data_IF_163502875716
#
_entry.id   IF_163502875716
#
_cell.length_a   1.000
_cell.length_b   1.000
_cell.length_c   1.000
_cell.angle_alpha   90.00
_cell.angle_beta   90.00
_cell.angle_gamma   90.00
#
_symmetry.space_group_name_H-M   'P 1'
#
loop_
_entity.id
_entity.type
_entity.pdbx_description
1 polymer ?
#
# COMPACT_ATOMS: atom_id res chain seq x y z
N UNK A 1 -8.07 14.32 7.17
CA UNK A 1 -6.93 14.46 7.63
C UNK A 1 -6.22 15.92 7.11
N UNK A 2 -5.29 16.72 8.04
CA UNK A 2 -4.87 17.80 7.68
C UNK A 2 -3.77 17.51 7.01
N UNK A 3 -3.04 18.58 6.55
CA UNK A 3 -2.37 18.36 5.74
C UNK A 3 -1.07 17.52 6.12
N UNK A 4 -0.45 17.67 7.43
CA UNK A 4 0.61 17.29 8.07
C UNK A 4 0.72 15.98 8.13
N UNK A 5 -0.64 15.35 8.30
CA UNK A 5 -1.03 13.85 8.52
C UNK A 5 -1.02 13.34 6.48
N UNK A 6 -1.26 13.64 5.85
CA UNK A 6 -1.27 13.51 4.48
C UNK A 6 0.21 13.54 4.20
N UNK A 7 0.91 14.39 4.18
CA UNK A 7 2.53 14.39 3.67
C UNK A 7 3.20 13.59 4.62
N UNK A 8 2.97 13.58 5.53
CA UNK A 8 3.74 12.06 6.66
C UNK A 8 3.51 10.90 5.81
N UNK A 9 1.90 10.66 5.66
CA UNK A 9 1.47 9.46 5.37
C UNK A 9 2.19 9.19 3.63
N UNK A 10 2.41 10.36 3.24
CA UNK A 10 3.64 10.19 1.00
C UNK A 10 4.63 10.07 1.50
N UNK A 11 5.50 10.60 2.78
CA UNK A 11 6.87 10.09 2.86
C UNK A 11 7.46 8.84 2.91
N UNK A 12 6.41 8.37 4.27
CA UNK A 12 6.24 6.98 4.73
C UNK A 12 6.11 6.28 3.60
N UNK A 13 4.89 5.75 2.85
CA UNK A 13 4.56 5.20 1.78
C UNK A 13 5.55 4.79 0.36
N UNK A 14 6.23 6.51 0.10
CA UNK A 14 7.65 6.45 -0.53
C UNK A 14 8.70 5.45 0.12
N UNK A 15 9.14 5.91 1.36
CA UNK A 15 10.31 5.61 2.11
C UNK A 15 10.06 3.90 1.89
N UNK A 16 9.34 3.60 2.46
CA UNK A 16 9.29 2.05 3.05
C UNK A 16 8.65 1.29 1.52
N UNK A 17 7.83 1.81 0.35
CA UNK A 17 7.58 1.12 -0.61
C UNK A 17 6.10 0.56 -0.12
N UNK A 18 5.48 1.13 0.88
CA UNK A 18 3.83 0.52 1.21
C UNK A 18 2.80 1.21 1.23
N UNK A 19 1.66 0.80 0.90
CA UNK A 19 0.61 1.69 1.19
C UNK A 19 -0.59 1.82 2.62
N UNK A 20 -0.45 3.05 3.20
CA UNK A 20 -1.10 2.92 4.42
C UNK A 20 -2.69 3.56 3.59
N UNK A 21 -3.71 3.39 4.79
CA UNK A 21 -5.21 3.56 4.26
C UNK A 21 -5.48 4.55 5.14
N UNK A 22 -6.48 5.37 4.92
CA UNK A 22 -6.84 6.35 6.02
C UNK A 22 -8.09 5.38 6.69
N UNK A 23 -8.11 4.61 7.06
CA UNK A 23 -8.57 4.06 7.73
C UNK A 23 -8.06 3.26 8.99
N UNK A 24 -6.75 2.81 7.95
CA UNK A 24 -5.74 2.42 9.33
C UNK A 24 -4.78 3.29 9.85
N UNK A 25 -5.14 4.66 9.17
CA UNK A 25 -4.29 5.99 10.07
C UNK A 25 -5.35 5.86 10.97
N UNK A 26 -6.12 6.29 10.70
CA UNK A 26 -7.20 6.95 11.81
C UNK A 26 -7.58 5.96 13.35
N UNK A 27 -7.94 4.58 12.93
CA UNK A 27 -7.75 3.50 13.68
C UNK A 27 -7.01 3.17 14.59
N UNK A 28 -5.54 3.09 13.94
CA UNK A 28 -4.61 2.03 14.53
C UNK A 28 -3.44 2.99 14.37
N UNK A 29 -3.22 3.91 14.07
CA UNK A 29 -1.87 4.54 13.85
C UNK A 29 -1.19 6.21 14.51
N UNK A 30 -2.03 5.78 15.77
CA UNK A 30 -2.51 6.95 16.90
C UNK A 30 -1.04 7.33 17.02
N UNK A 31 0.06 6.71 17.73
CA UNK A 31 1.48 6.61 17.95
C UNK A 31 2.67 6.28 17.06
N UNK A 32 3.65 6.64 17.18
CA UNK A 32 5.11 6.42 16.64
C UNK A 32 5.34 5.31 16.67
N UNK A 33 4.76 4.51 17.88
CA UNK A 33 5.63 3.13 18.21
C UNK A 33 4.20 2.18 17.03
N UNK A 34 3.41 2.72 16.71
CA UNK A 34 2.19 1.72 16.12
C UNK A 34 2.44 1.86 14.65
N UNK A 35 3.06 2.91 14.05
CA UNK A 35 3.96 3.69 12.83
C UNK A 35 5.03 2.76 12.41
N UNK A 36 5.61 2.03 13.40
CA UNK A 36 7.04 1.44 13.29
C UNK A 36 6.78 -0.01 13.19
N UNK A 37 5.75 -0.37 13.79
CA UNK A 37 4.89 -1.95 13.95
C UNK A 37 4.47 -1.88 12.70
N UNK A 38 3.56 -1.02 11.98
CA UNK A 38 3.18 -1.48 10.65
C UNK A 38 3.88 -1.64 9.96
N UNK A 39 5.63 -0.61 9.99
CA UNK A 39 6.33 -0.60 8.35
C UNK A 39 6.74 -2.05 8.56
N UNK A 40 7.17 -2.83 10.09
CA UNK A 40 7.54 -3.95 10.55
C UNK A 40 7.21 -4.83 9.79
N UNK A 41 5.97 -5.10 10.35
CA UNK A 41 4.96 -6.23 9.68
C UNK A 41 4.87 -6.06 8.02
N UNK A 42 4.79 -5.10 7.24
CA UNK A 42 5.02 -4.81 5.94
C UNK A 42 6.73 -5.75 5.30
N UNK A 43 7.61 -5.10 6.31
CA UNK A 43 8.97 -6.03 5.39
C UNK A 43 9.01 -7.12 5.96
N UNK A 44 8.47 -7.69 7.07
CA UNK A 44 8.54 -8.70 7.22
C UNK A 44 8.10 -10.01 6.59
N UNK A 45 6.80 -9.88 6.00
CA UNK A 45 6.02 -10.12 5.40
C UNK A 45 7.14 -10.45 4.26
N UNK A 46 8.07 -9.36 3.43
CA UNK A 46 8.46 -9.52 2.44
C UNK A 46 9.47 -10.23 2.62
N UNK A 47 10.47 -10.46 3.69
CA UNK A 47 11.69 -11.12 3.99
C UNK A 47 11.76 -12.54 3.77
N UNK A 48 10.50 -12.78 4.43
CA UNK A 48 9.84 -14.70 4.25
C UNK A 48 9.82 -15.38 3.05
N UNK A 49 9.46 -14.42 2.20
CA UNK A 49 9.43 -15.13 0.82
C UNK A 49 10.14 -14.67 -0.57
N UNK A 50 10.75 -15.83 -1.24
CA UNK A 50 11.48 -15.96 -2.52
C UNK A 50 10.83 -14.87 -3.96
N UNK A 51 9.94 -15.02 -3.60
CA UNK A 51 9.34 -14.43 -4.77
C UNK A 51 7.65 -13.93 -4.27
N UNK A 52 7.86 -12.25 -4.00
CA UNK A 52 7.18 -11.28 -3.28
C UNK A 52 5.56 -11.46 -4.13
N UNK A 53 6.19 -11.39 -5.41
CA UNK A 53 4.84 -10.59 -6.31
C UNK A 53 4.17 -11.68 -6.76
N UNK A 54 4.60 -13.27 -7.18
CA UNK A 54 3.80 -14.63 -7.54
C UNK A 54 2.73 -14.64 -6.86
N UNK A 55 2.30 -14.87 -5.91
CA UNK A 55 1.27 -14.77 -5.21
C UNK A 55 0.15 -14.16 -5.46
N UNK A 56 0.38 -12.54 -5.47
CA UNK A 56 -0.30 -11.54 -5.97
C UNK A 56 -1.12 -11.64 -7.25
N UNK A 57 -0.20 -12.01 -8.46
CA UNK A 57 -0.09 -12.12 -9.38
C UNK A 57 -0.79 -13.46 -9.89
N UNK A 58 -0.87 -14.57 -8.99
CA UNK A 58 -1.92 -15.80 -9.70
C UNK A 58 -3.21 -15.44 -8.72
N UNK A 59 -3.11 -14.94 -7.78
CA UNK A 59 -4.42 -14.27 -6.98
C UNK A 59 -4.85 -13.44 -8.20
N UNK A 60 -4.72 -12.56 -8.49
CA UNK A 60 -5.09 -11.37 -9.91
C UNK A 60 -5.76 -11.79 -10.96
N UNK A 61 -4.69 -13.25 -11.44
CA UNK A 61 -4.88 -13.97 -12.79
C UNK A 61 -6.12 -14.82 -12.61
N UNK A 62 -6.55 -15.43 -11.80
CA UNK A 62 -7.42 -16.24 -10.80
C UNK A 62 -8.71 -15.57 -11.40
N UNK A 63 -9.06 -14.31 -10.35
CA UNK A 63 -9.23 -13.25 -10.53
C UNK A 63 -10.31 -13.32 -12.13
N UNK A 64 -9.36 -12.70 -13.52
CA UNK A 64 -8.92 -12.00 -14.29
C UNK A 64 -10.18 -13.33 -15.31
N UNK A 65 -9.67 -14.32 -14.88
CA UNK A 65 -10.05 -16.02 -15.22
C UNK A 65 -11.72 -16.07 -15.20
N UNK A 66 -12.10 -16.11 -13.42
CA UNK A 66 -13.73 -16.32 -13.19
C UNK A 66 -14.14 -15.24 -13.60
N UNK A 67 -13.78 -14.05 -13.46
CA UNK A 67 -14.60 -13.44 -14.16
C UNK A 67 -14.73 -12.90 -15.57
N UNK A 68 -14.28 -13.27 -16.88
CA UNK A 68 -14.29 -13.39 -18.00
C UNK A 68 -14.88 -14.57 -18.67
N UNK A 69 -15.06 -15.92 -17.51
CA UNK A 69 -15.45 -16.77 -17.65
C UNK A 69 -14.65 -17.70 -18.67
N UNK A 70 -13.33 -17.34 -18.57
CA UNK A 70 -12.16 -17.40 -19.46
C UNK A 70 -11.14 -18.65 -18.71
N UNK A 71 -11.18 -19.32 -18.59
CA UNK A 71 -9.86 -20.56 -17.53
C UNK A 71 -8.31 -20.73 -18.58
N UNK A 72 -9.08 -20.47 -19.86
CA UNK A 72 -7.50 -20.53 -20.76
C UNK A 72 -6.86 -19.28 -21.30
N UNK A 73 -7.16 -18.09 -20.14
CA UNK A 73 -7.10 -16.87 -20.66
C UNK A 73 -5.37 -16.70 -20.32
N UNK A 74 -4.81 -16.62 -21.07
CA UNK A 74 -3.04 -15.96 -20.99
C UNK A 74 -2.67 -15.10 -20.65
N UNK A 75 -2.32 -15.15 -19.34
CA UNK A 75 -2.22 -13.51 -18.62
C UNK A 75 -0.69 -13.34 -18.43
N UNK A 76 0.07 -12.63 -18.53
CA UNK A 76 1.26 -12.19 -18.31
C UNK A 76 1.45 -10.42 -17.56
N UNK A 77 2.71 -10.60 -16.89
CA UNK A 77 2.56 -9.27 -16.13
C UNK A 77 2.73 -8.12 -17.03
N UNK A 78 3.38 -8.60 -18.28
CA UNK A 78 3.25 -7.45 -19.03
C UNK A 78 1.70 -6.95 -19.74
N UNK A 79 1.01 -7.87 -19.29
CA UNK A 79 -0.12 -7.84 -20.59
C UNK A 79 -0.99 -7.05 -19.91
N UNK A 80 -1.51 -5.87 -20.74
CA UNK A 80 -2.30 -4.54 -20.78
C UNK A 80 -4.17 -5.55 -20.48
N UNK A 81 -4.41 -4.47 -19.40
CA UNK A 81 -5.72 -4.94 -18.29
C UNK A 81 -6.65 -4.47 -19.54
N UNK A 82 -7.04 -3.66 -20.58
CA UNK A 82 -8.06 -3.31 -21.64
C UNK A 82 -7.98 -4.41 -22.45
N UNK A 83 -6.89 -5.55 -22.21
CA UNK A 83 -6.73 -6.31 -23.49
C UNK A 83 -7.48 -7.90 -22.48
N UNK A 84 -7.23 -7.64 -21.05
CA UNK A 84 -7.72 -9.17 -20.92
C UNK A 84 -9.54 -9.00 -19.82
N UNK A 85 -9.94 -7.52 -19.68
CA UNK A 85 -10.44 -6.96 -19.23
C UNK A 85 -12.06 -6.27 -19.97
N UNK A 86 -13.33 -6.81 -20.65
CA UNK A 86 -14.07 -6.18 -20.91
C UNK A 86 -14.48 -4.88 -20.66
N UNK A 87 -14.76 -4.05 -21.08
CA UNK A 87 -14.96 -2.44 -20.49
C UNK A 87 -16.41 -2.62 -20.05
N UNK A 88 -17.06 -3.63 -19.86
CA UNK A 88 -18.95 -4.05 -19.74
C UNK A 88 -18.18 -4.65 -18.06
N UNK A 89 -17.30 -5.15 -17.68
CA UNK A 89 -17.04 -6.12 -16.80
C UNK A 89 -16.09 -5.09 -15.61
N UNK A 90 -15.60 -4.07 -16.31
CA UNK A 90 -14.23 -3.49 -15.56
C UNK A 90 -14.70 -2.96 -14.40
N UNK A 91 -16.04 -2.19 -13.69
CA UNK A 91 -16.64 -2.07 -12.28
C UNK A 91 -16.87 -2.92 -11.94
N UNK A 92 -17.23 -3.94 -12.23
CA UNK A 92 -17.68 -5.25 -10.91
C UNK A 92 -16.03 -6.12 -11.36
N UNK A 93 -14.86 -5.84 -11.17
CA UNK A 93 -13.79 -6.19 -11.33
C UNK A 93 -12.87 -5.46 -10.67
N UNK A 94 -13.28 -4.23 -10.58
CA UNK A 94 -12.21 -3.32 -9.26
C UNK A 94 -13.27 -3.35 -8.32
N UNK A 95 -14.34 -3.53 -7.89
CA UNK A 95 -15.12 -3.60 -6.75
C UNK A 95 -14.34 -4.68 -6.21
N UNK A 96 -14.78 -5.77 -6.85
CA UNK A 96 -14.10 -7.28 -6.42
C UNK A 96 -12.62 -7.07 -5.78
N UNK A 97 -12.06 -6.58 -6.87
CA UNK A 97 -10.41 -6.58 -6.25
C UNK A 97 -10.33 -5.66 -5.16
N UNK A 98 -11.17 -4.56 -4.97
CA UNK A 98 -10.88 -3.54 -3.79
C UNK A 98 -11.50 -4.63 -2.66
N UNK A 99 -12.27 -4.70 -2.85
CA UNK A 99 -13.19 -6.15 -1.77
C UNK A 99 -12.20 -6.89 -0.90
N UNK A 100 -11.43 -7.92 -2.19
CA UNK A 100 -10.76 -8.75 -2.06
C UNK A 100 -9.41 -8.25 -1.43
N UNK A 101 -8.81 -7.60 -1.50
CA UNK A 101 -7.28 -7.16 -1.41
C UNK A 101 -6.77 -6.13 -0.42
N UNK A 102 -8.52 -5.03 -0.15
CA UNK A 102 -8.71 -3.79 0.43
C UNK A 102 -7.65 -3.12 0.52
N UNK A 103 -7.83 -2.99 -1.32
CA UNK A 103 -7.33 -1.49 -2.02
C UNK A 103 -8.35 -0.28 -1.55
N UNK A 104 -7.33 0.77 -1.28
CA UNK A 104 -8.25 2.10 -1.16
C UNK A 104 -8.45 2.13 -2.88
N UNK A 105 -9.89 2.33 -2.84
CA UNK A 105 -10.42 2.94 -3.64
C UNK A 105 -10.05 4.01 -4.62
N UNK A 106 -9.72 4.17 -5.36
CA UNK A 106 -9.04 5.55 -6.24
C UNK A 106 -9.96 6.18 -6.27
N UNK A 107 -9.52 7.62 -5.77
CA UNK A 107 -10.97 8.72 -5.14
C UNK A 107 -11.93 9.04 -6.59
N UNK A 108 -12.81 8.61 -5.87
CA UNK A 108 -14.01 8.06 -6.49
C UNK A 108 -14.67 9.26 -7.28
N UNK A 109 -14.48 10.49 -8.42
CA UNK A 109 -15.38 11.20 -8.71
C UNK A 109 -15.72 11.40 -9.89
N UNK A 110 -14.84 10.54 -11.01
CA UNK A 110 -14.99 10.16 -12.67
C UNK A 110 -14.99 8.65 -12.96
N UNK A 111 -15.56 7.76 -12.73
CA UNK A 111 -15.61 6.66 -13.61
C UNK A 111 -16.33 6.69 -14.33
N UNK A 112 -15.51 7.15 -15.81
CA UNK A 112 -16.01 5.93 -17.14
C UNK A 112 -15.07 5.51 -17.84
N UNK A 113 -13.45 5.13 -17.15
CA UNK A 113 -12.53 4.39 -17.69
C UNK A 113 -11.35 4.28 -16.64
N UNK A 114 -11.40 2.73 -16.14
CA UNK A 114 -10.17 2.29 -15.68
C UNK A 114 -8.96 3.43 -15.13
N UNK A 115 -9.04 3.30 -13.62
CA UNK A 115 -8.09 4.01 -12.82
C UNK A 115 -6.67 4.43 -13.50
N UNK A 116 -6.41 5.67 -13.53
CA UNK A 116 -5.07 6.54 -14.42
C UNK A 116 -4.16 5.97 -13.58
N UNK A 117 -2.89 5.03 -14.40
CA UNK A 117 -2.03 4.64 -14.05
C UNK A 117 -1.65 2.88 -14.22
N UNK A 118 -3.05 2.24 -13.96
CA UNK A 118 -2.82 0.59 -14.49
C UNK A 118 -3.08 0.36 -15.47
N UNK A 119 -1.98 0.24 -15.76
CA UNK A 119 -1.71 0.06 -17.60
C UNK A 119 -1.61 -1.38 -17.76
N UNK A 120 -1.22 -2.43 -16.76
CA UNK A 120 -1.10 -3.86 -17.44
C UNK A 120 -0.97 -4.06 -16.15
N UNK A 121 -1.79 -5.82 -16.10
CA UNK A 121 -1.88 -7.04 -14.87
C UNK A 121 -0.54 -6.95 -13.79
N UNK A 122 0.42 -6.42 -14.81
CA UNK A 122 1.94 -6.18 -13.26
C UNK A 122 1.43 -4.78 -12.76
N UNK A 123 1.19 -4.06 -13.58
CA UNK A 123 0.98 -2.57 -12.49
C UNK A 123 -0.09 -2.80 -11.40
N UNK A 124 -1.28 -3.60 -11.37
CA UNK A 124 -2.22 -4.18 -10.51
C UNK A 124 -1.29 -4.65 -9.48
N UNK A 125 -1.16 -5.94 -9.99
CA UNK A 125 0.10 -6.45 -9.15
C UNK A 125 0.86 -6.28 -7.89
N UNK A 126 1.27 -5.38 -8.32
CA UNK A 126 2.15 -4.11 -7.88
C UNK A 126 1.57 -3.38 -6.50
N UNK A 127 0.52 -2.67 -6.61
CA UNK A 127 -0.18 -2.14 -5.97
C UNK A 127 -0.31 -3.32 -4.81
N UNK A 128 -1.19 -4.43 -5.76
CA UNK A 128 -1.53 -5.22 -4.21
C UNK A 128 -0.59 -5.51 -3.76
N UNK A 129 0.63 -5.93 -3.79
CA UNK A 129 1.61 -5.81 -3.09
C UNK A 129 2.07 -5.10 -2.08
N UNK A 130 1.92 -3.42 -2.44
CA UNK A 130 2.66 -2.86 -1.78
C UNK A 130 1.55 -2.59 -0.16
N UNK A 131 0.23 -2.87 -0.84
CA UNK A 131 -0.50 -3.18 0.19
C UNK A 131 0.07 -3.55 1.64
N UNK A 132 0.21 -4.94 1.17
CA UNK A 132 0.75 -6.44 2.10
C UNK A 132 1.93 -6.11 2.28
N UNK A 133 2.92 -5.77 1.48
CA UNK A 133 4.48 -5.68 1.53
C UNK A 133 5.27 -4.42 1.21
N UNK A 134 6.22 -4.46 2.05
CA UNK A 134 7.37 -3.56 1.53
C UNK A 134 7.98 -4.44 0.72
N UNK A 135 7.50 -3.00 -0.59
CA UNK A 135 8.37 -3.03 -2.14
C UNK A 135 9.50 -2.74 -2.06
N UNK A 136 10.30 -2.09 -1.21
CA UNK A 136 11.74 -1.09 -1.34
C UNK A 136 12.51 -2.86 -0.72
N UNK A 137 13.88 -2.68 -1.17
CA UNK A 137 14.79 -4.09 -0.24
C UNK A 137 14.90 -3.07 1.35
N UNK A 138 14.56 -3.54 2.17
CA UNK A 138 14.87 -2.86 3.65
C UNK A 138 16.01 -4.05 4.27
N UNK A 139 17.06 -3.07 4.77
CA UNK A 139 18.16 -4.23 5.51
C UNK A 139 17.52 -5.33 6.54
N UNK A 140 16.43 -4.59 7.67
CA UNK A 140 15.94 -5.52 8.78
C UNK A 140 14.55 -5.14 8.82
N UNK A 141 13.46 -5.87 9.29
CA UNK A 141 12.26 -5.81 9.91
C UNK A 141 12.65 -5.62 11.71
N UNK A 142 13.63 -5.56 12.09
CA UNK A 142 13.88 -5.67 13.33
C UNK A 142 13.62 -3.73 13.64
N UNK A 143 12.93 -3.98 15.31
CA UNK A 143 11.96 -2.98 15.44
C UNK A 143 12.89 -1.54 15.77
N UNK A 144 14.10 -1.46 15.68
CA UNK A 144 14.46 -0.07 16.51
C UNK A 144 15.66 0.20 14.92
N UNK A 145 15.51 -0.63 13.66
CA UNK A 145 15.95 -0.23 12.36
C UNK A 145 15.32 0.41 11.79
N UNK A 146 13.91 -0.01 11.93
CA UNK A 146 12.58 0.70 11.86
C UNK A 146 12.40 2.36 12.07
N UNK A 147 12.38 1.98 13.30
CA UNK A 147 12.48 3.26 14.14
C UNK A 147 13.33 4.32 13.60
N UNK A 148 14.62 3.78 13.35
CA UNK A 148 15.56 5.19 13.33
C UNK A 148 15.36 5.29 11.92
N UNK A 149 14.98 4.57 10.83
CA UNK A 149 14.42 4.97 9.43
C UNK A 149 13.42 5.93 9.59
N UNK A 150 12.66 5.65 10.36
CA UNK A 150 11.44 6.65 10.47
C UNK A 150 11.54 7.99 10.92
N UNK A 151 12.42 8.14 11.94
CA UNK A 151 12.63 9.18 12.82
C UNK A 151 13.15 10.12 11.98
N UNK A 152 13.71 10.31 11.01
CA UNK A 152 13.96 11.33 9.62
C UNK A 152 12.92 12.27 9.11
N UNK A 153 12.12 10.99 8.81
CA UNK A 153 10.66 11.29 7.57
C UNK A 153 9.76 11.65 9.10
N UNK A 154 9.47 11.71 10.12
CA UNK A 154 8.62 12.13 11.26
C UNK A 154 9.26 13.69 11.82
N UNK A 155 10.50 13.84 11.79
CA UNK A 155 11.09 15.21 11.95
C UNK A 155 11.19 16.52 10.84
N UNK A 156 11.21 15.37 9.89
CA UNK A 156 10.92 16.53 8.70
C UNK A 156 9.66 17.12 8.24
N UNK A 157 9.09 15.87 8.10
CA UNK A 157 7.43 16.14 8.22
C UNK A 157 6.60 17.03 9.15
N UNK A 158 6.77 16.92 10.61
CA UNK A 158 6.10 17.71 11.41
C UNK A 158 6.83 18.74 12.49
N UNK A 159 8.19 18.94 11.53
CA UNK A 159 8.79 19.71 12.59
C UNK A 159 9.20 19.99 13.49
N UNK A 160 9.48 18.61 14.15
CA UNK A 160 10.18 18.35 15.88
C UNK A 160 11.24 17.85 15.73
N UNK A 161 11.99 17.75 16.77
CA UNK A 161 13.10 17.48 16.97
C UNK A 161 13.19 15.50 17.55
N UNK A 162 14.51 15.31 17.41
CA UNK A 162 14.48 13.73 17.57
C UNK A 162 14.50 12.84 18.79
N UNK A 163 14.60 13.79 19.85
CA UNK A 163 14.32 13.36 21.10
C UNK A 163 12.65 13.10 21.61
N UNK A 164 12.29 13.72 20.84
CA UNK A 164 10.43 14.07 20.85
C UNK A 164 10.01 12.52 20.06
N UNK A 165 10.55 12.33 19.08
CA UNK A 165 9.90 11.09 18.59
C UNK A 165 10.54 9.94 18.90
N UNK A 166 9.32 9.37 20.01
CA UNK A 166 9.54 7.94 20.80
C UNK A 166 8.92 7.23 20.69
N UNK A 167 8.97 6.04 21.27
CA UNK A 167 7.47 4.59 20.82
C UNK A 167 6.28 5.20 21.08
N UNK A 168 6.14 5.96 22.52
CA UNK A 168 5.28 6.20 22.85
C UNK A 168 4.25 7.67 22.25
N UNK A 169 5.24 8.27 22.07
CA UNK A 169 4.46 9.88 21.38
C UNK A 169 3.48 9.64 20.67
N UNK A 170 2.07 10.57 20.96
CA UNK A 170 0.67 10.41 20.22
C UNK A 170 0.98 11.41 19.25
N UNK A 171 0.74 11.25 17.47
CA UNK A 171 0.85 12.10 16.61
C UNK A 171 0.69 13.55 16.59
N UNK A 172 -1.19 13.30 16.81
CA UNK A 172 -1.84 15.03 17.48
C UNK A 172 -1.43 15.48 19.06
N UNK A 173 -1.38 14.49 19.62
CA UNK A 173 -1.21 15.36 21.38
C UNK A 173 -0.07 15.57 21.97
N UNK A 174 0.98 15.12 20.98
CA UNK A 174 2.71 15.18 21.66
C UNK A 174 3.43 15.73 20.36
N UNK A 175 3.25 15.32 19.22
CA UNK A 175 4.02 15.46 18.40
C UNK A 175 3.04 17.02 16.97
N UNK A 176 1.94 17.80 17.54
CA UNK A 176 1.21 18.54 17.23
C UNK A 176 0.76 18.44 15.95
N UNK A 177 0.41 17.09 15.46
CA UNK A 177 -0.43 16.73 14.23
C UNK A 177 -1.64 17.38 13.40
N UNK A 178 -1.53 18.39 12.55
CA UNK A 178 -3.14 18.19 12.37
C UNK A 178 -4.09 17.88 11.39
#
# INVERSE_FOLDING_TARGET
MGLDSVELIMDVEDHFGITITEEEWESSLSTVGSLVERCRQRILVSETRQNIYLPYFFALRDTLREMTLNRLLRVRPSTPIVNVLPSSLQHQFWDQLSEQFHLDPPSFRFWSKQPIGFKTVGDITRQIAKRHLAIKPFASSEYTAVLNELRPIIMNALNVKEDEVVPTARFVEDLGMS
#
